data_IF_935086736834
#
_entry.id   IF_935086736834
#
_cell.length_a   1.000
_cell.length_b   1.000
_cell.length_c   1.000
_cell.angle_alpha   90.00
_cell.angle_beta   90.00
_cell.angle_gamma   90.00
#
_symmetry.space_group_name_H-M   'P 1'
#
loop_
_entity.id
_entity.type
_entity.pdbx_description
1 polymer ?
#
# COMPACT_ATOMS: atom_id res chain seq x y z
N UNK A 1 7.02 -17.41 -15.30
CA UNK A 1 6.12 -16.98 -14.43
C UNK A 1 6.62 -16.91 -13.08
N UNK A 2 6.90 -16.17 -12.17
CA UNK A 2 7.66 -15.57 -10.99
C UNK A 2 6.51 -15.42 -10.12
N UNK A 3 6.80 -15.68 -8.93
CA UNK A 3 5.90 -15.65 -7.74
C UNK A 3 6.71 -15.48 -6.60
N UNK A 4 6.12 -14.29 -5.53
CA UNK A 4 6.94 -13.78 -4.92
C UNK A 4 6.47 -13.27 -3.44
N UNK A 5 6.67 -13.68 -2.15
CA UNK A 5 7.39 -14.81 -1.92
C UNK A 5 6.96 -16.09 -2.04
N UNK A 6 7.65 -16.85 -2.36
CA UNK A 6 7.44 -18.29 -2.99
C UNK A 6 6.03 -18.96 -1.99
N UNK A 7 6.62 -18.74 -0.88
CA UNK A 7 5.69 -19.85 0.10
C UNK A 7 4.79 -18.38 1.19
N UNK A 8 4.03 -18.19 1.51
CA UNK A 8 3.37 -17.46 2.51
C UNK A 8 1.93 -16.44 2.08
N UNK A 9 1.19 -15.63 2.37
CA UNK A 9 0.19 -14.61 2.22
C UNK A 9 0.70 -13.78 1.42
N UNK A 10 0.18 -12.98 0.70
CA UNK A 10 0.12 -11.93 -0.42
C UNK A 10 1.30 -12.19 -1.73
N UNK A 11 1.20 -13.14 -2.10
CA UNK A 11 2.44 -13.24 -3.34
C UNK A 11 1.80 -11.99 -4.30
N UNK A 12 3.35 -11.82 -4.78
CA UNK A 12 2.91 -10.92 -6.10
C UNK A 12 3.69 -12.48 -7.49
N UNK A 13 2.50 -11.97 -8.57
CA UNK A 13 2.90 -12.87 -9.78
C UNK A 13 3.48 -11.98 -10.56
N UNK A 14 4.74 -11.82 -11.42
CA UNK A 14 5.02 -11.31 -12.22
C UNK A 14 5.47 -11.94 -13.35
N UNK A 15 4.45 -11.49 -14.45
CA UNK A 15 4.26 -11.62 -16.09
C UNK A 15 5.42 -11.59 -16.28
N UNK A 16 5.23 -11.78 -17.79
CA UNK A 16 6.17 -11.69 -18.80
C UNK A 16 5.88 -10.48 -19.50
N UNK A 17 4.89 -9.50 -19.64
CA UNK A 17 4.53 -8.91 -19.74
C UNK A 17 5.16 -7.26 -18.74
N UNK A 18 5.12 -7.92 -17.63
CA UNK A 18 5.90 -6.52 -16.41
C UNK A 18 7.16 -6.39 -16.75
N UNK A 19 7.94 -7.67 -17.26
CA UNK A 19 9.56 -6.92 -17.87
C UNK A 19 9.63 -5.95 -18.76
N UNK A 20 8.72 -5.78 -19.35
CA UNK A 20 8.33 -5.09 -20.79
C UNK A 20 8.50 -3.48 -20.34
N UNK A 21 8.56 -3.73 -19.11
CA UNK A 21 8.22 -2.05 -18.20
C UNK A 21 9.77 -1.73 -17.44
N UNK A 22 10.50 -2.59 -17.62
CA UNK A 22 11.92 -2.65 -17.09
C UNK A 22 12.62 -2.09 -17.99
N UNK A 23 12.34 -1.79 -19.28
CA UNK A 23 13.37 -1.17 -20.35
C UNK A 23 13.49 0.45 -20.23
N UNK A 24 14.18 1.26 -20.58
CA UNK A 24 14.85 2.36 -20.68
C UNK A 24 13.67 3.26 -20.92
N UNK A 25 13.05 4.43 -20.64
CA UNK A 25 12.16 5.14 -21.01
C UNK A 25 10.61 4.92 -20.60
N UNK A 26 10.77 3.76 -19.80
CA UNK A 26 9.11 3.12 -19.63
C UNK A 26 8.97 3.24 -18.02
N UNK A 27 7.85 3.28 -17.97
CA UNK A 27 7.61 3.45 -15.94
C UNK A 27 7.42 2.15 -15.66
N UNK A 28 7.69 1.36 -14.07
CA UNK A 28 7.39 0.73 -13.31
C UNK A 28 6.17 0.85 -13.74
N UNK A 29 5.59 -0.90 -13.45
CA UNK A 29 3.87 -0.76 -13.15
C UNK A 29 4.04 -1.43 -11.61
N UNK A 30 3.19 -1.63 -11.09
CA UNK A 30 2.38 -1.56 -9.45
C UNK A 30 2.67 -2.81 -8.88
N UNK A 31 2.82 -3.95 -10.00
CA UNK A 31 3.16 -5.42 -10.10
C UNK A 31 5.06 -5.36 -9.59
N UNK A 32 5.65 -4.46 -10.70
CA UNK A 32 7.39 -4.89 -10.35
C UNK A 32 7.51 -3.66 -8.45
N UNK A 33 6.88 -3.17 -8.46
CA UNK A 33 6.89 -1.88 -7.23
C UNK A 33 6.82 -2.76 -6.18
N UNK A 34 5.69 -3.34 -5.53
CA UNK A 34 5.22 -4.16 -4.94
C UNK A 34 6.28 -5.36 -4.98
N UNK A 35 6.84 -6.06 -6.17
CA UNK A 35 7.91 -7.37 -5.95
C UNK A 35 9.15 -6.69 -5.33
N UNK A 36 9.30 -5.66 -5.87
CA UNK A 36 10.67 -4.80 -5.44
C UNK A 36 10.94 -4.44 -3.83
N UNK A 37 9.57 -3.99 -3.67
CA UNK A 37 9.70 -3.53 -2.10
C UNK A 37 9.72 -4.75 -0.69
N UNK A 38 8.95 -6.09 -1.42
CA UNK A 38 8.82 -6.90 -0.73
C UNK A 38 10.16 -7.99 -0.94
N UNK A 39 11.05 -7.63 -2.02
CA UNK A 39 12.19 -8.59 -2.07
C UNK A 39 13.00 -7.49 -1.52
N UNK A 40 13.33 -6.53 -0.94
CA UNK A 40 14.50 -5.91 0.10
C UNK A 40 13.73 -6.29 1.01
N UNK A 41 12.70 -5.84 1.59
CA UNK A 41 11.81 -6.23 2.87
C UNK A 41 12.69 -7.61 3.66
N UNK A 42 12.33 -8.73 2.56
CA UNK A 42 13.00 -9.98 3.23
C UNK A 42 14.58 -9.97 3.21
N UNK A 43 15.19 -9.20 2.22
CA UNK A 43 16.69 -9.10 2.06
C UNK A 43 17.03 -8.30 3.55
N UNK A 44 16.29 -7.16 3.97
CA UNK A 44 16.54 -6.60 5.64
C UNK A 44 16.13 -7.59 6.77
N UNK A 45 15.27 -8.68 6.21
CA UNK A 45 14.66 -9.78 7.64
C UNK A 45 15.76 -10.14 7.73
N UNK A 46 16.32 -10.72 6.73
CA UNK A 46 17.85 -11.52 6.62
C UNK A 46 19.24 -10.91 7.31
N UNK A 47 19.60 -9.35 7.25
CA UNK A 47 20.39 -8.76 7.67
C UNK A 47 20.24 -8.09 9.06
N UNK A 48 18.89 -7.66 9.11
CA UNK A 48 18.53 -6.95 10.74
C UNK A 48 17.09 -7.38 10.67
N UNK A 49 16.73 -8.44 11.50
CA UNK A 49 15.56 -8.94 11.58
C UNK A 49 14.57 -7.89 12.35
N UNK A 50 15.00 -7.03 13.36
CA UNK A 50 14.35 -6.15 14.26
C UNK A 50 14.06 -5.13 13.76
N UNK A 51 15.12 -4.57 12.75
CA UNK A 51 14.29 -3.59 11.98
C UNK A 51 13.28 -3.53 10.98
N UNK A 52 13.37 -5.26 10.21
CA UNK A 52 12.34 -5.62 9.48
C UNK A 52 11.14 -5.45 9.60
N UNK A 53 11.13 -6.35 11.18
CA UNK A 53 9.86 -6.29 11.73
C UNK A 53 9.07 -4.88 12.30
N UNK A 54 10.31 -3.43 12.26
CA UNK A 54 9.53 -2.16 12.18
C UNK A 54 8.74 -1.71 10.94
N UNK A 55 8.79 -2.46 9.90
CA UNK A 55 9.03 -2.02 8.56
C UNK A 55 7.48 -2.93 8.25
N UNK A 56 6.33 -2.02 7.43
CA UNK A 56 5.11 -3.19 6.68
C UNK A 56 4.61 -1.84 5.65
N UNK A 57 5.18 -3.02 4.66
CA UNK A 57 5.24 -2.75 2.96
C UNK A 57 3.35 -2.87 2.87
N UNK A 58 2.63 -1.19 2.60
CA UNK A 58 1.14 -1.58 2.24
C UNK A 58 1.38 -1.86 0.11
N UNK A 59 0.02 -2.31 -0.09
CA UNK A 59 -0.09 -2.32 -1.70
C UNK A 59 -0.32 -1.45 -2.12
N UNK A 60 0.43 -0.99 -3.28
CA UNK A 60 0.34 0.43 -4.02
C UNK A 60 -1.84 1.13 -3.87
N UNK A 61 -2.43 -0.13 -4.06
CA UNK A 61 -4.43 0.54 -3.73
C UNK A 61 -4.59 1.04 -2.71
N UNK A 62 -3.63 0.92 -1.65
CA UNK A 62 -3.86 1.46 -0.34
C UNK A 62 -3.96 3.19 0.08
N UNK A 63 -3.30 3.50 -0.88
CA UNK A 63 -3.46 5.09 -0.73
C UNK A 63 -4.57 5.86 -1.79
N UNK A 64 -4.62 4.71 -3.06
CA UNK A 64 -5.91 4.86 -3.58
C UNK A 64 -7.07 5.00 -2.93
N UNK A 65 -7.20 3.68 -1.62
CA UNK A 65 -8.32 3.64 -0.81
C UNK A 65 -8.57 4.65 -0.38
N UNK A 66 -7.11 5.11 0.76
CA UNK A 66 -7.12 6.26 1.65
C UNK A 66 -7.67 7.75 1.24
N UNK A 67 -7.11 8.22 0.27
CA UNK A 67 -7.39 9.19 -0.47
C UNK A 67 -8.75 9.39 -1.24
N UNK A 68 -9.69 8.09 -1.66
CA UNK A 68 -10.87 7.82 -2.03
C UNK A 68 -11.59 9.10 -0.77
N UNK A 69 -12.64 9.90 -1.44
CA UNK A 69 -13.18 11.60 -0.90
C UNK A 69 -14.77 10.99 -0.44
N UNK A 70 -14.79 9.47 -1.01
CA UNK A 70 -16.10 8.93 -0.57
C UNK A 70 -15.88 8.21 0.74
N UNK A 71 -14.72 8.63 1.52
CA UNK A 71 -14.74 8.73 2.98
C UNK A 71 -14.31 9.38 3.94
N UNK A 72 -14.45 10.46 3.21
CA UNK A 72 -14.13 12.03 3.61
C UNK A 72 -15.32 11.66 4.64
N UNK A 73 -14.92 11.96 6.44
CA UNK A 73 -15.60 11.77 7.35
C UNK A 73 -16.53 12.88 7.49
N UNK A 74 -17.78 12.75 7.47
CA UNK A 74 -18.89 13.26 7.43
C UNK A 74 -18.13 14.88 8.23
N UNK A 75 -18.50 16.03 8.08
CA UNK A 75 -18.05 16.99 8.82
C UNK A 75 -18.87 17.47 10.50
N UNK A 76 -17.98 16.60 11.00
CA UNK A 76 -18.26 16.81 12.70
C UNK A 76 -19.77 17.36 12.83
N UNK A 77 -20.47 16.88 12.81
CA UNK A 77 -22.70 17.52 13.05
C UNK A 77 -22.06 17.83 14.47
N UNK A 78 -21.29 18.83 14.80
CA UNK A 78 -20.99 19.59 16.21
C UNK A 78 -22.40 19.94 16.49
N UNK A 79 -23.35 19.49 17.23
CA UNK A 79 -24.68 19.91 17.86
C UNK A 79 -25.01 20.92 16.96
N UNK A 80 -26.18 21.01 16.14
CA UNK A 80 -27.56 22.26 15.96
C UNK A 80 -28.36 21.95 17.15
N UNK A 81 -28.15 21.95 18.41
CA UNK A 81 -28.90 22.35 19.25
C UNK A 81 -29.88 23.37 19.79
N UNK A 82 -30.67 23.74 18.13
CA UNK A 82 -31.47 25.02 18.87
C UNK A 82 -32.45 24.67 19.97
N UNK A 83 -32.60 25.25 21.07
CA UNK A 83 -33.40 26.04 21.69
C UNK A 83 -33.96 26.60 22.90
N UNK A 84 -33.57 27.70 23.21
CA UNK A 84 -34.45 28.18 24.63
C UNK A 84 -33.50 28.27 25.65
N UNK A 85 -32.29 29.17 25.80
CA UNK A 85 -33.21 30.30 27.52
C UNK A 85 -32.84 31.77 26.68
N UNK A 86 -34.40 32.07 27.06
CA UNK A 86 -34.71 33.46 27.24
C UNK A 86 -35.88 33.23 28.06
N UNK A 87 -35.62 34.40 29.27
CA UNK A 87 -36.09 34.41 30.86
C UNK A 87 -35.78 33.65 31.93
#
# INVERSE_FOLDING_TARGET
LLVYPPIGTGAVNVNRSDLNRLQPGEFLNDTLIEFGLKFWLNELRETNPSLADQVHVFSSFFYKKLNNKKYAFPPCQFGRIGTNFAN
#
